data_IF_561643434345
#
_entry.id   IF_561643434345
#
_cell.length_a   1.000
_cell.length_b   1.000
_cell.length_c   1.000
_cell.angle_alpha   90.00
_cell.angle_beta   90.00
_cell.angle_gamma   90.00
#
_symmetry.space_group_name_H-M   'P 1'
#
loop_
_entity.id
_entity.type
_entity.pdbx_description
1 polymer ?
#
# COMPACT_ATOMS: atom_id res chain seq x y z
N UNK A 1 5.63 -1.83 6.26
CA UNK A 1 4.68 -0.24 6.45
C UNK A 1 5.13 0.72 5.96
N UNK A 2 6.44 1.13 6.71
CA UNK A 2 7.55 2.06 6.21
C UNK A 2 8.06 2.79 4.69
N UNK A 3 8.09 1.39 4.14
CA UNK A 3 8.37 1.40 2.30
C UNK A 3 7.17 1.66 1.51
N UNK A 4 5.89 1.36 2.55
CA UNK A 4 4.67 1.85 1.78
C UNK A 4 4.43 3.40 2.05
N UNK A 5 4.83 4.48 2.92
CA UNK A 5 4.67 5.09 3.54
C UNK A 5 5.75 5.85 2.66
N UNK A 6 6.69 5.59 1.95
CA UNK A 6 7.39 6.31 1.59
C UNK A 6 7.23 6.20 0.16
N UNK A 7 6.97 5.32 -0.44
CA UNK A 7 6.40 5.35 -1.64
C UNK A 7 5.48 6.08 -2.08
N UNK A 8 4.44 6.07 -1.25
CA UNK A 8 3.02 6.99 -1.27
C UNK A 8 4.04 9.16 -1.28
N UNK A 9 4.84 8.80 -0.75
CA UNK A 9 5.03 9.97 -0.45
C UNK A 9 4.87 10.92 0.47
N UNK A 10 4.57 10.71 1.51
CA UNK A 10 3.70 10.70 3.18
C UNK A 10 4.24 10.76 4.69
N UNK A 11 5.46 11.64 4.03
CA UNK A 11 6.66 11.45 5.63
C UNK A 11 5.81 12.00 6.80
N UNK A 12 4.68 12.26 6.80
CA UNK A 12 3.92 12.83 7.74
C UNK A 12 3.43 11.55 8.73
N UNK A 13 3.23 10.58 8.14
CA UNK A 13 2.67 8.80 8.34
C UNK A 13 3.96 8.08 8.71
N UNK A 14 4.92 8.17 9.13
CA UNK A 14 6.39 7.49 8.93
C UNK A 14 6.30 7.21 10.30
N UNK A 15 6.12 7.76 11.51
CA UNK A 15 5.76 7.53 12.97
C UNK A 15 4.72 7.16 13.02
N UNK A 16 3.47 6.51 12.70
CA UNK A 16 2.66 5.90 12.64
C UNK A 16 2.76 4.30 12.75
N UNK A 17 2.00 3.34 13.59
CA UNK A 17 2.21 2.16 13.81
C UNK A 17 1.36 1.53 12.63
N UNK A 18 1.95 0.29 12.12
CA UNK A 18 1.62 -0.57 11.13
C UNK A 18 -0.38 -0.43 11.67
N UNK A 19 -0.89 -0.61 13.08
CA UNK A 19 -2.50 -0.69 13.20
C UNK A 19 -3.09 0.36 12.60
N UNK A 20 -2.70 1.80 13.31
CA UNK A 20 -2.87 3.34 12.67
C UNK A 20 -3.06 3.18 11.31
N UNK A 21 -2.48 2.46 10.90
CA UNK A 21 -1.86 2.80 9.12
C UNK A 21 -3.44 1.85 8.13
N UNK A 22 -2.91 0.65 9.27
CA UNK A 22 -4.54 0.05 8.60
C UNK A 22 -5.37 -0.01 9.02
N UNK A 23 -5.89 0.34 9.87
CA UNK A 23 -7.08 1.10 10.20
C UNK A 23 -8.06 2.07 9.23
N UNK A 24 -6.61 3.47 9.26
CA UNK A 24 -7.68 4.70 8.45
C UNK A 24 -7.04 5.39 7.12
N UNK A 25 -5.76 4.36 6.73
CA UNK A 25 -5.03 4.45 5.41
C UNK A 25 -5.82 3.68 4.32
N UNK A 26 -6.20 4.07 3.07
CA UNK A 26 -6.04 2.99 1.99
C UNK A 26 -5.24 3.64 0.86
N UNK A 27 -5.03 2.91 -0.53
CA UNK A 27 -4.34 3.03 -1.54
C UNK A 27 -5.42 2.84 -2.67
N UNK A 28 -5.46 3.42 -3.52
CA UNK A 28 -6.48 2.94 -4.34
C UNK A 28 -5.56 2.06 -5.39
N UNK A 29 -6.05 1.21 -5.91
CA UNK A 29 -5.73 -0.02 -7.05
C UNK A 29 -4.88 0.59 -7.90
N UNK A 30 -4.96 1.91 -8.60
CA UNK A 30 -4.86 2.38 -9.78
C UNK A 30 -2.89 2.72 -9.34
N UNK A 31 -2.67 2.67 -8.04
CA UNK A 31 -0.74 2.95 -7.67
C UNK A 31 -0.55 1.95 -7.80
N UNK A 32 -1.28 0.66 -8.06
CA UNK A 32 -0.47 -0.98 -8.81
C UNK A 32 -0.54 -0.84 -9.71
N UNK A 33 0.20 -2.20 -10.17
CA UNK A 33 0.42 -2.50 -11.75
C UNK A 33 -0.42 -3.58 -11.62
N UNK A 34 -0.83 -3.99 -12.86
CA UNK A 34 -1.44 -5.37 -13.01
C UNK A 34 -1.16 -6.74 -12.50
N UNK A 35 0.41 -6.60 -12.62
CA UNK A 35 1.53 -7.62 -12.46
C UNK A 35 1.43 -7.81 -10.55
N UNK A 36 1.35 -6.94 -9.71
CA UNK A 36 1.31 -6.35 -8.26
C UNK A 36 0.50 -7.09 -7.99
N UNK A 37 -0.66 -7.45 -8.97
CA UNK A 37 -1.81 -8.39 -7.81
C UNK A 37 -2.39 -9.99 -8.19
N UNK A 38 -2.73 -10.29 -7.06
CA UNK A 38 -2.73 -11.99 -7.48
C UNK A 38 -3.79 -12.32 -7.93
N UNK A 39 -4.68 -11.79 -9.06
CA UNK A 39 -5.53 -11.78 -9.93
C UNK A 39 -5.66 -10.33 -11.06
N UNK A 40 -6.89 -11.00 -11.79
CA UNK A 40 -7.40 -9.80 -12.84
C UNK A 40 -8.63 -8.80 -12.17
N UNK A 41 -8.95 -9.47 -11.03
CA UNK A 41 -9.94 -8.65 -9.78
C UNK A 41 -9.43 -7.55 -9.67
N UNK A 42 -7.87 -7.52 -8.91
CA UNK A 42 -7.04 -6.70 -8.44
C UNK A 42 -7.74 -6.20 -7.22
N UNK A 43 -8.23 -6.98 -6.66
CA UNK A 43 -8.87 -7.08 -4.99
C UNK A 43 -7.79 -7.77 -3.93
N UNK A 44 -6.31 -8.43 -4.82
CA UNK A 44 -5.55 -9.36 -3.69
C UNK A 44 -4.21 -8.65 -3.94
N UNK A 45 -3.28 -8.48 -3.46
CA UNK A 45 -2.06 -7.81 -3.82
C UNK A 45 -0.92 -8.84 -3.38
N UNK A 46 -0.20 -9.08 -4.16
CA UNK A 46 1.11 -10.11 -3.92
C UNK A 46 2.39 -9.14 -2.61
N UNK A 47 3.17 -10.49 -2.41
CA UNK A 47 3.54 -9.82 -0.52
C UNK A 47 5.03 -8.77 -1.22
N UNK A 48 4.88 -8.74 -2.68
CA UNK A 48 6.17 -7.69 -2.73
C UNK A 48 5.80 -6.02 -3.72
N UNK A 49 4.20 -6.43 -3.12
CA UNK A 49 3.51 -5.14 -4.06
C UNK A 49 3.77 -3.92 -3.31
N UNK A 50 4.41 -2.76 -3.87
CA UNK A 50 4.41 -1.47 -3.49
C UNK A 50 3.63 -0.04 -4.50
N UNK A 51 2.94 0.68 -3.91
CA UNK A 51 2.73 1.47 -4.27
C UNK A 51 3.11 2.71 -4.89
#
# INVERSE_FOLDING_TARGET
SKLWVEACGRQDLIKKTCKELYKNYRVCAIHFSQEMFLNDLRNRLQSYAVP
#
